data_IF_531081737050
#
_entry.id   IF_531081737050
#
_cell.length_a   1.000
_cell.length_b   1.000
_cell.length_c   1.000
_cell.angle_alpha   90.00
_cell.angle_beta   90.00
_cell.angle_gamma   90.00
#
_symmetry.space_group_name_H-M   'P 1'
#
loop_
_entity.id
_entity.type
_entity.pdbx_description
1 polymer ?
#
# COMPACT_ATOMS: atom_id res chain seq x y z
N UNK A 1 16.41 -2.55 -32.39
CA UNK A 1 15.76 -1.10 -32.32
C UNK A 1 14.63 -1.45 -30.77
N UNK A 2 15.19 -0.52 -29.49
CA UNK A 2 14.98 -1.02 -27.93
C UNK A 2 14.06 0.32 -28.43
N UNK A 3 13.01 0.49 -27.79
CA UNK A 3 12.00 1.43 -27.56
C UNK A 3 12.87 2.82 -26.89
N UNK A 4 12.62 4.09 -27.33
CA UNK A 4 13.83 5.21 -26.03
C UNK A 4 12.76 5.48 -25.04
N UNK A 5 13.85 5.48 -23.83
CA UNK A 5 13.02 5.80 -22.32
C UNK A 5 12.09 6.91 -22.39
N UNK A 6 12.35 8.08 -22.97
CA UNK A 6 11.40 8.90 -23.39
C UNK A 6 9.87 8.55 -23.72
N UNK A 7 9.33 7.93 -24.52
CA UNK A 7 8.46 7.22 -24.87
C UNK A 7 7.76 6.87 -23.23
N UNK A 8 8.19 5.93 -22.93
CA UNK A 8 6.94 5.97 -20.82
C UNK A 8 6.61 6.93 -20.56
N UNK A 9 6.87 8.14 -20.60
CA UNK A 9 6.81 9.42 -20.20
C UNK A 9 5.14 10.12 -20.08
N UNK A 10 4.19 9.70 -20.46
CA UNK A 10 3.30 10.32 -20.85
C UNK A 10 1.58 9.75 -20.96
N UNK A 11 1.57 9.06 -20.30
CA UNK A 11 0.17 7.99 -20.59
C UNK A 11 0.46 6.80 -21.12
N UNK A 12 1.74 6.42 -21.03
CA UNK A 12 1.83 4.99 -21.97
C UNK A 12 1.97 3.72 -21.80
N UNK A 13 1.73 3.40 -20.87
CA UNK A 13 1.45 1.91 -20.39
C UNK A 13 0.06 1.43 -21.12
N UNK A 14 -0.33 1.63 -21.10
CA UNK A 14 -2.05 1.12 -22.15
C UNK A 14 -1.48 1.54 -23.50
N UNK A 15 -0.54 2.00 -24.30
CA UNK A 15 -0.20 2.63 -25.38
C UNK A 15 1.01 1.24 -25.93
N UNK A 16 1.57 0.85 -24.28
CA UNK A 16 2.53 -0.26 -25.16
C UNK A 16 1.94 -1.57 -25.05
N UNK A 17 0.32 -1.71 -24.28
CA UNK A 17 -0.13 -2.74 -24.83
C UNK A 17 -0.29 -2.91 -26.43
N UNK A 18 -0.08 -2.13 -27.31
CA UNK A 18 0.00 -2.17 -28.75
C UNK A 18 1.31 -2.59 -29.42
N UNK A 19 2.77 -2.27 -28.16
CA UNK A 19 3.67 -2.99 -28.60
C UNK A 19 3.73 -4.25 -27.91
N UNK A 20 3.26 -5.00 -27.49
CA UNK A 20 2.85 -6.32 -27.44
C UNK A 20 3.09 -7.41 -27.85
N UNK A 21 3.74 -8.44 -28.17
CA UNK A 21 3.44 -9.89 -29.08
C UNK A 21 2.13 -10.18 -29.36
N UNK A 22 1.79 -10.57 -30.41
CA UNK A 22 0.48 -10.70 -31.04
C UNK A 22 0.09 -12.14 -29.94
N UNK A 23 1.25 -13.18 -29.96
CA UNK A 23 0.43 -14.40 -28.70
C UNK A 23 0.23 -13.75 -27.52
N UNK A 24 1.22 -12.63 -27.00
CA UNK A 24 0.54 -12.43 -25.36
C UNK A 24 -0.70 -11.97 -25.54
N UNK A 25 -0.92 -10.91 -26.88
CA UNK A 25 -2.47 -10.22 -27.07
C UNK A 25 -3.47 -11.20 -27.07
N UNK A 26 -3.72 -12.26 -27.63
CA UNK A 26 -4.23 -13.42 -28.23
C UNK A 26 -4.54 -13.67 -26.85
N UNK A 27 -3.62 -14.04 -25.49
CA UNK A 27 -3.79 -14.84 -24.41
C UNK A 27 -4.64 -13.79 -23.58
N UNK A 28 -3.90 -12.27 -23.91
CA UNK A 28 -4.93 -11.71 -22.57
C UNK A 28 -6.33 -11.49 -23.80
N UNK A 29 -7.12 -11.46 -24.58
CA UNK A 29 -7.80 -11.32 -25.18
C UNK A 29 -8.70 -12.65 -24.57
N UNK A 30 -8.25 -13.83 -24.48
CA UNK A 30 -9.25 -14.61 -24.26
C UNK A 30 -9.33 -14.89 -22.68
N UNK A 31 -8.38 -14.24 -21.61
CA UNK A 31 -8.46 -14.12 -20.18
C UNK A 31 -9.80 -13.02 -20.33
N UNK A 32 -9.26 -11.64 -20.88
CA UNK A 32 -10.66 -11.13 -21.12
C UNK A 32 -11.90 -11.44 -20.93
N UNK A 33 -11.98 -12.87 -22.34
CA UNK A 33 -13.25 -13.00 -22.66
C UNK A 33 -13.96 -14.15 -21.84
N UNK A 34 -12.73 -14.88 -21.09
CA UNK A 34 -13.01 -15.87 -19.98
C UNK A 34 -13.81 -14.90 -18.21
N UNK A 35 -12.82 -14.06 -18.56
CA UNK A 35 -13.77 -13.06 -17.33
C UNK A 35 -15.00 -12.01 -17.20
N UNK A 36 -15.38 -11.94 -18.63
CA UNK A 36 -16.25 -11.08 -19.00
C UNK A 36 -17.49 -12.32 -18.44
N UNK A 37 -17.01 -13.48 -19.01
CA UNK A 37 -18.06 -14.46 -19.41
C UNK A 37 -18.42 -15.06 -17.96
N UNK A 38 -17.53 -14.74 -16.86
CA UNK A 38 -17.48 -15.14 -15.17
C UNK A 38 -18.54 -14.29 -14.89
N UNK A 39 -18.17 -13.03 -14.78
CA UNK A 39 -18.98 -11.78 -14.60
C UNK A 39 -20.39 -11.66 -14.78
N UNK A 40 -20.63 -12.02 -16.62
CA UNK A 40 -22.19 -12.03 -16.46
C UNK A 40 -22.70 -13.22 -16.02
N UNK A 41 -22.09 -14.33 -15.91
CA UNK A 41 -22.52 -15.38 -15.22
C UNK A 41 -22.84 -15.19 -13.28
N UNK A 42 -22.36 -14.51 -12.97
CA UNK A 42 -22.54 -13.83 -11.51
C UNK A 42 -23.85 -12.79 -11.59
N UNK A 43 -23.65 -12.29 -12.49
CA UNK A 43 -24.57 -11.28 -12.77
C UNK A 43 -26.10 -11.86 -13.10
N UNK A 44 -25.98 -12.61 -13.75
CA UNK A 44 -27.22 -13.70 -13.78
C UNK A 44 -27.43 -14.10 -12.66
N UNK A 45 -26.77 -15.30 -11.66
CA UNK A 45 -27.44 -15.15 -10.59
C UNK A 45 -27.80 -13.97 -9.41
N UNK A 46 -27.51 -12.82 -9.61
CA UNK A 46 -27.57 -12.00 -8.87
C UNK A 46 -29.18 -11.68 -9.24
N UNK A 47 -29.35 -11.54 -10.88
CA UNK A 47 -30.68 -11.10 -11.16
C UNK A 47 -31.92 -12.09 -10.48
N UNK A 48 -31.45 -14.22 -10.82
CA UNK A 48 -32.35 -15.11 -10.28
C UNK A 48 -32.54 -14.93 -8.51
N UNK A 49 -31.70 -14.32 -7.93
CA UNK A 49 -31.50 -14.32 -6.51
C UNK A 49 -32.62 -12.76 -6.53
N UNK A 50 -32.08 -11.93 -7.29
CA UNK A 50 -33.04 -10.72 -6.74
C UNK A 50 -34.66 -10.62 -7.02
N UNK A 51 -35.18 -11.60 -8.23
CA UNK A 51 -36.61 -11.60 -8.33
C UNK A 51 -37.13 -12.77 -7.88
N UNK A 52 -36.64 -13.08 -7.09
CA UNK A 52 -37.36 -13.78 -5.99
C UNK A 52 -37.69 -15.46 -6.45
N UNK A 53 -35.90 -16.41 -5.82
CA UNK A 53 -36.46 -17.43 -5.40
C UNK A 53 -35.79 -17.93 -4.57
N UNK A 54 -35.62 -17.05 -3.53
CA UNK A 54 -35.28 -17.20 -2.12
C UNK A 54 -35.18 -15.74 -1.35
N UNK A 55 -35.87 -15.62 -0.31
CA UNK A 55 -36.08 -14.71 0.81
C UNK A 55 -34.69 -14.46 1.35
N UNK A 56 -34.24 -13.71 0.09
CA UNK A 56 -33.19 -12.48 0.72
C UNK A 56 -33.02 -11.82 2.17
N UNK A 57 -32.19 -11.55 2.71
CA UNK A 57 -32.15 -10.54 3.80
C UNK A 57 -31.15 -9.41 3.01
N UNK A 58 -31.45 -8.56 4.17
CA UNK A 58 -30.91 -6.89 3.39
C UNK A 58 -29.37 -7.53 3.73
N UNK A 59 -28.54 -8.03 4.61
CA UNK A 59 -27.32 -7.92 4.21
C UNK A 59 -26.82 -8.83 3.20
N UNK A 60 -27.48 -9.67 2.69
CA UNK A 60 -27.16 -10.15 1.29
C UNK A 60 -26.83 -9.36 0.33
N UNK A 61 -27.83 -8.35 0.52
CA UNK A 61 -27.79 -7.51 -0.74
C UNK A 61 -26.75 -6.42 -0.61
N UNK A 62 -26.13 -6.31 0.37
CA UNK A 62 -24.79 -5.51 0.35
C UNK A 62 -23.41 -6.70 0.13
N UNK A 63 -23.35 -7.76 0.54
CA UNK A 63 -22.23 -8.38 -0.10
C UNK A 63 -22.11 -8.99 -1.47
N UNK A 64 -23.48 -8.68 -2.31
CA UNK A 64 -23.78 -8.93 -3.76
C UNK A 64 -23.51 -7.29 -4.14
N UNK A 65 -23.61 -6.18 -3.74
CA UNK A 65 -23.33 -4.94 -4.46
C UNK A 65 -21.83 -4.72 -3.96
N UNK A 66 -20.84 -5.22 -3.33
CA UNK A 66 -19.90 -5.06 -2.79
C UNK A 66 -18.99 -6.18 -4.15
N UNK A 67 -19.56 -6.99 -4.35
CA UNK A 67 -19.22 -8.01 -5.26
C UNK A 67 -19.12 -7.40 -6.46
N UNK A 68 -20.68 -6.29 -7.23
CA UNK A 68 -20.36 -5.60 -8.07
C UNK A 68 -19.43 -5.13 -8.35
N UNK A 69 -19.07 -4.19 -7.18
CA UNK A 69 -18.52 -2.81 -7.33
C UNK A 69 -16.71 -3.59 -7.82
N UNK A 70 -16.47 -4.85 -7.34
CA UNK A 70 -15.33 -5.62 -7.72
C UNK A 70 -14.78 -6.23 -9.13
N UNK A 71 -16.47 -6.27 -9.96
CA UNK A 71 -16.72 -6.30 -10.94
C UNK A 71 -16.43 -5.33 -12.19
N UNK A 72 -15.92 -4.00 -11.72
CA UNK A 72 -15.64 -3.08 -13.29
C UNK A 72 -14.27 -2.79 -13.56
N UNK A 73 -13.73 -3.81 -13.04
CA UNK A 73 -12.40 -3.92 -13.38
C UNK A 73 -11.72 -3.98 -14.81
N UNK A 74 -12.95 -4.76 -15.31
CA UNK A 74 -13.08 -4.89 -16.99
C UNK A 74 -13.72 -4.05 -18.17
N UNK A 75 -13.55 -3.94 -19.40
CA UNK A 75 -15.13 -3.40 -20.24
C UNK A 75 -15.85 -4.17 -20.66
N UNK A 76 -17.00 -4.00 -20.29
CA UNK A 76 -17.74 -5.47 -20.59
C UNK A 76 -18.63 -4.81 -22.12
N UNK A 77 -18.36 -3.56 -22.63
CA UNK A 77 -18.99 -3.37 -23.50
C UNK A 77 -18.18 -3.87 -25.15
N UNK A 78 -17.36 -4.01 -24.95
CA UNK A 78 -15.67 -4.74 -25.40
C UNK A 78 -15.61 -6.21 -24.97
N UNK A 79 -16.13 -7.38 -25.19
CA UNK A 79 -15.54 -8.65 -24.36
C UNK A 79 -14.59 -9.27 -25.57
N UNK A 80 -14.12 -8.68 -25.94
CA UNK A 80 -13.68 -9.65 -27.81
C UNK A 80 -12.38 -8.74 -27.76
N UNK A 81 -11.60 -7.77 -27.17
CA UNK A 81 -10.20 -7.62 -27.04
C UNK A 81 -9.85 -6.90 -26.15
N UNK A 82 -8.99 -7.05 -25.38
CA UNK A 82 -8.21 -5.90 -24.38
C UNK A 82 -7.81 -4.88 -24.48
N UNK A 83 -8.27 -4.09 -24.16
CA UNK A 83 -7.84 -2.78 -24.45
C UNK A 83 -7.37 -1.71 -23.39
N UNK A 84 -6.11 -0.42 -24.19
CA UNK A 84 -5.67 0.57 -23.02
C UNK A 84 -6.99 0.77 -21.88
N UNK A 85 -8.59 0.63 -22.52
CA UNK A 85 -9.30 1.25 -21.22
C UNK A 85 -9.22 0.10 -19.90
N UNK A 86 -8.87 -1.23 -20.53
CA UNK A 86 -9.49 -2.42 -19.63
C UNK A 86 -8.05 -2.36 -18.99
N UNK A 87 -6.68 -2.14 -19.38
CA UNK A 87 -5.55 -2.01 -18.39
C UNK A 87 -6.04 -1.08 -17.43
N UNK A 88 -6.03 0.30 -17.83
CA UNK A 88 -6.34 1.19 -17.02
C UNK A 88 -7.31 1.08 -15.69
N UNK A 89 -8.64 0.76 -16.24
CA UNK A 89 -9.68 0.29 -14.82
C UNK A 89 -9.40 -1.07 -14.09
N UNK A 90 -8.45 -1.95 -14.93
CA UNK A 90 -7.63 -2.71 -13.41
C UNK A 90 -6.50 -2.81 -13.14
N UNK A 91 -5.82 -1.31 -13.12
CA UNK A 91 -4.55 -0.86 -12.16
C UNK A 91 -5.60 -0.01 -11.38
N UNK A 92 -7.29 0.24 -11.63
CA UNK A 92 -8.18 1.07 -11.00
C UNK A 92 -8.14 0.65 -9.28
N UNK A 93 -8.56 -0.39 -10.24
CA UNK A 93 -9.25 -1.44 -9.05
C UNK A 93 -8.61 -2.18 -8.34
N UNK A 94 -7.16 -2.19 -8.74
CA UNK A 94 -5.96 -2.89 -7.60
C UNK A 94 -5.65 -1.82 -6.63
N UNK A 95 -5.06 -0.29 -7.12
CA UNK A 95 -5.11 1.17 -6.61
C UNK A 95 -6.13 0.91 -5.51
N UNK A 96 -7.84 0.82 -5.71
CA UNK A 96 -8.63 1.00 -4.85
C UNK A 96 -8.63 -0.24 -3.89
N UNK A 97 -8.06 -1.24 -4.13
CA UNK A 97 -8.32 -2.37 -3.11
C UNK A 97 -7.34 -2.04 -2.08
N UNK A 98 -6.38 -1.90 -2.56
CA UNK A 98 -5.02 -1.41 -1.58
C UNK A 98 -5.22 -0.20 -0.31
N UNK A 99 -6.05 1.01 -1.37
CA UNK A 99 -6.50 1.57 -0.28
C UNK A 99 -7.58 1.33 0.75
N UNK A 100 -8.30 0.52 0.44
CA UNK A 100 -9.45 -0.21 1.52
C UNK A 100 -8.93 -1.14 2.02
N UNK A 101 -8.03 -1.78 1.82
CA UNK A 101 -7.34 -2.81 2.45
C UNK A 101 -6.45 -1.73 3.58
N UNK A 102 -5.80 -0.67 3.65
CA UNK A 102 -4.89 0.20 4.08
C UNK A 102 -6.13 0.89 5.04
N UNK A 103 -7.59 1.05 4.63
CA UNK A 103 -8.42 1.90 5.59
C UNK A 103 -8.81 1.22 6.38
N UNK A 104 -9.21 0.26 6.14
CA UNK A 104 -9.72 -1.46 7.21
C UNK A 104 -8.58 -1.70 7.93
N UNK A 105 -7.49 -1.69 7.88
CA UNK A 105 -6.44 -1.77 8.69
C UNK A 105 -6.24 -0.77 9.94
N UNK A 106 -6.36 0.49 8.97
CA UNK A 106 -5.74 1.58 9.63
C UNK A 106 -7.23 2.09 11.00
N UNK A 107 -8.28 1.41 10.66
CA UNK A 107 -9.92 1.60 11.38
C UNK A 107 -9.32 0.20 12.33
N UNK A 108 -9.10 -0.55 12.08
CA UNK A 108 -8.66 -2.11 12.96
C UNK A 108 -7.59 -1.04 14.08
N UNK A 109 -6.81 -0.62 13.85
CA UNK A 109 -5.36 0.07 14.75
C UNK A 109 -6.35 1.18 15.69
N UNK A 110 -7.19 2.12 15.41
CA UNK A 110 -8.09 2.78 15.71
C UNK A 110 -9.00 1.88 17.00
N UNK A 111 -9.36 0.69 16.52
CA UNK A 111 -10.21 -0.02 17.22
C UNK A 111 -9.42 -0.79 18.46
N UNK A 112 -8.26 -0.64 18.63
CA UNK A 112 -7.16 -1.16 18.89
C UNK A 112 -6.70 -0.61 20.22
N UNK A 113 -6.16 0.59 19.73
CA UNK A 113 -6.22 1.81 20.40
C UNK A 113 -7.09 2.14 21.52
N UNK A 114 -8.57 2.21 21.02
CA UNK A 114 -9.88 2.81 22.21
C UNK A 114 -9.62 1.57 23.03
N UNK A 115 -9.55 0.44 23.08
CA UNK A 115 -9.46 -1.09 23.45
C UNK A 115 -8.33 -0.66 24.60
N UNK A 116 -7.26 -0.75 24.53
CA UNK A 116 -6.24 -0.61 25.06
C UNK A 116 -6.05 0.72 26.12
N UNK A 117 -6.68 2.00 25.62
CA UNK A 117 -7.21 2.56 26.44
C UNK A 117 -8.28 2.80 27.35
N UNK A 118 -9.17 2.28 26.84
CA UNK A 118 -10.34 1.82 28.33
C UNK A 118 -10.04 1.09 28.79
N UNK A 119 -9.09 -0.20 28.65
CA UNK A 119 -8.53 -1.16 29.50
C UNK A 119 -7.92 -0.25 30.48
N UNK A 120 -6.65 0.16 30.07
CA UNK A 120 -6.13 1.19 30.79
C UNK A 120 -6.90 2.05 32.06
N UNK A 121 -7.98 2.64 31.57
CA UNK A 121 -8.59 3.44 32.40
C UNK A 121 -9.51 2.41 33.32
N UNK A 122 -10.17 1.48 33.07
CA UNK A 122 -10.40 0.28 33.57
C UNK A 122 -9.88 -0.06 34.89
N UNK A 123 -8.13 -0.49 34.61
CA UNK A 123 -7.36 -1.03 35.30
C UNK A 123 -7.36 0.29 36.40
N UNK A 124 -7.00 1.17 35.91
CA UNK A 124 -6.66 2.78 36.89
C UNK A 124 -7.93 2.73 38.07
N UNK A 125 -9.28 2.32 37.48
CA UNK A 125 -10.59 2.88 38.28
C UNK A 125 -10.62 1.42 39.61
N UNK A 126 -10.06 0.82 38.92
CA UNK A 126 -9.87 -0.35 40.15
C UNK A 126 -8.73 -0.37 41.43
N UNK A 127 -8.20 0.49 40.88
CA UNK A 127 -6.77 0.58 42.06
C UNK A 127 -6.82 1.91 43.00
N UNK A 128 -6.36 1.44 44.59
CA UNK A 128 -6.48 2.01 45.72
C UNK A 128 -5.74 3.93 44.47
N UNK A 129 -5.65 4.74 45.41
CA UNK A 129 -4.80 6.21 45.43
C UNK A 129 -3.54 6.39 45.17
N UNK A 130 -3.14 5.39 45.82
CA UNK A 130 -1.19 5.42 45.64
C UNK A 130 -1.12 4.44 44.81
N UNK A 131 -1.79 3.20 44.58
CA UNK A 131 -1.34 2.55 43.43
C UNK A 131 -1.74 3.00 42.28
N UNK A 132 -2.67 4.15 41.98
CA UNK A 132 -2.84 4.80 40.72
C UNK A 132 -2.09 6.06 40.34
N UNK A 133 -1.74 6.18 41.61
CA UNK A 133 -0.40 7.64 41.21
C UNK A 133 1.00 6.64 40.98
N UNK A 134 1.14 5.65 41.31
CA UNK A 134 2.34 4.47 40.99
C UNK A 134 1.93 4.42 39.43
N UNK A 135 0.99 4.03 38.78
CA UNK A 135 0.89 3.25 38.01
C UNK A 135 0.72 4.52 36.43
N UNK A 136 0.35 5.36 37.40
CA UNK A 136 0.42 6.71 36.01
C UNK A 136 2.21 7.59 35.90
N UNK A 137 2.22 7.78 36.60
CA UNK A 137 4.13 7.82 37.09
C UNK A 137 4.76 6.77 35.73
N UNK A 138 4.85 5.66 36.06
CA UNK A 138 4.88 4.47 35.14
C UNK A 138 4.67 4.80 33.60
N UNK A 139 3.62 5.09 33.39
CA UNK A 139 3.03 5.26 31.92
C UNK A 139 3.66 6.49 31.77
N UNK A 140 3.98 7.36 32.38
CA UNK A 140 4.50 9.08 32.15
C UNK A 140 5.91 8.61 31.38
N UNK A 141 6.60 7.82 32.13
CA UNK A 141 7.84 7.19 32.16
C UNK A 141 7.90 6.52 31.38
N UNK A 142 7.02 5.68 30.55
CA UNK A 142 7.42 4.59 29.59
C UNK A 142 6.76 5.52 28.30
N UNK A 143 6.23 6.38 28.34
CA UNK A 143 5.83 7.54 27.46
C UNK A 143 7.26 8.52 26.74
N UNK A 144 8.10 8.96 28.35
CA UNK A 144 9.08 9.59 27.94
C UNK A 144 10.12 8.88 27.12
N UNK A 145 10.50 7.65 27.48
CA UNK A 145 10.87 6.47 27.06
C UNK A 145 11.00 6.29 25.80
N UNK A 146 9.98 5.80 25.13
CA UNK A 146 9.38 5.99 24.18
C UNK A 146 9.34 7.14 22.71
N UNK A 147 9.84 8.23 23.82
CA UNK A 147 9.92 9.65 23.03
C UNK A 147 11.20 9.98 23.02
N UNK A 148 11.83 9.19 23.15
CA UNK A 148 13.62 9.49 23.68
C UNK A 148 13.83 8.28 22.43
N UNK A 149 13.76 8.88 21.35
CA UNK A 149 14.54 7.98 20.25
C UNK A 149 15.48 8.73 19.30
N UNK A 150 16.46 8.57 18.54
CA UNK A 150 17.29 9.20 17.60
C UNK A 150 16.04 10.17 17.13
N UNK A 151 16.70 11.21 16.39
CA UNK A 151 15.81 11.88 15.33
C UNK A 151 15.42 10.86 14.08
N UNK A 152 14.61 10.36 13.75
CA UNK A 152 14.03 10.22 12.43
C UNK A 152 13.96 11.09 11.02
N UNK A 153 14.33 10.31 10.08
CA UNK A 153 14.32 11.28 8.72
C UNK A 153 13.23 11.55 8.32
N UNK A 154 13.30 12.17 7.13
CA UNK A 154 11.30 12.38 6.86
C UNK A 154 11.49 11.21 5.54
N UNK A 155 10.46 10.72 5.14
CA UNK A 155 10.18 9.46 4.20
C UNK A 155 10.82 9.89 3.32
N UNK A 156 11.36 8.98 2.36
CA UNK A 156 11.74 9.58 0.96
C UNK A 156 12.68 10.70 1.05
N UNK A 157 13.37 11.16 1.75
CA UNK A 157 14.34 12.64 1.80
C UNK A 157 15.47 11.85 1.37
N UNK A 158 16.62 12.62 1.23
CA UNK A 158 18.22 12.19 0.86
C UNK A 158 19.07 11.80 2.11
N UNK A 159 18.83 12.39 3.36
CA UNK A 159 19.36 11.96 4.33
C UNK A 159 18.85 10.13 4.60
N UNK A 160 17.80 9.93 4.05
CA UNK A 160 17.29 8.64 4.90
C UNK A 160 17.76 7.73 3.64
N UNK A 161 17.65 7.64 2.37
CA UNK A 161 18.55 7.09 1.49
C UNK A 161 19.66 7.30 1.85
N UNK A 162 20.19 8.35 1.86
CA UNK A 162 21.67 7.59 2.42
C UNK A 162 22.46 6.65 3.36
N UNK A 163 21.23 6.78 4.63
CA UNK A 163 21.67 6.05 5.74
C UNK A 163 21.07 4.51 5.33
N UNK A 164 20.50 4.30 4.34
CA UNK A 164 19.53 2.75 3.78
C UNK A 164 21.15 2.35 3.33
N UNK A 165 21.35 3.40 2.37
CA UNK A 165 22.89 3.19 1.45
C UNK A 165 23.77 2.36 2.27
N UNK A 166 23.95 3.22 3.48
CA UNK A 166 25.21 2.83 4.56
C UNK A 166 24.91 1.29 5.53
N UNK A 167 23.73 1.31 5.60
CA UNK A 167 23.02 0.03 6.08
C UNK A 167 23.11 -0.99 5.18
N UNK A 168 22.92 -1.30 3.91
CA UNK A 168 23.34 -1.99 2.73
C UNK A 168 25.48 -2.56 2.90
N UNK A 169 25.75 -1.64 3.70
CA UNK A 169 27.01 -1.76 3.81
C UNK A 169 28.30 -0.80 2.89
N UNK A 170 27.56 -0.04 2.21
CA UNK A 170 28.41 1.40 1.40
C UNK A 170 28.44 2.22 1.71
N UNK A 171 29.94 2.81 0.91
CA UNK A 171 30.12 4.20 1.74
C UNK A 171 28.93 5.35 1.59
N UNK A 172 29.50 6.28 2.44
CA UNK A 172 28.19 7.26 1.92
C UNK A 172 28.53 8.02 1.34
N UNK A 173 29.90 8.67 0.71
CA UNK A 173 30.39 9.59 -0.40
C UNK A 173 30.19 8.71 -1.16
N UNK A 174 29.86 7.39 -1.88
CA UNK A 174 29.40 7.00 -2.96
C UNK A 174 28.08 7.04 -3.27
N UNK A 175 27.29 7.41 -2.56
CA UNK A 175 25.79 7.43 -2.78
C UNK A 175 25.16 7.85 -4.00
N UNK A 176 24.47 6.86 -4.47
CA UNK A 176 23.65 6.98 -6.31
C UNK A 176 22.54 6.95 -6.13
N UNK A 177 21.85 7.39 -6.75
CA UNK A 177 20.72 7.22 -6.56
C UNK A 177 19.79 6.06 -7.24
N UNK A 178 20.81 5.94 -8.70
CA UNK A 178 20.51 5.10 -9.50
C UNK A 178 20.67 3.93 -9.18
N UNK A 179 22.13 3.79 -8.52
CA UNK A 179 22.27 2.28 -7.92
C UNK A 179 21.69 1.79 -6.99
N UNK A 180 21.34 3.09 -5.92
CA UNK A 180 20.01 2.89 -5.03
C UNK A 180 18.98 2.19 -5.58
N UNK A 181 18.30 2.74 -6.24
CA UNK A 181 16.84 2.46 -6.82
C UNK A 181 17.13 0.69 -7.33
N UNK A 182 18.14 0.63 -8.22
CA UNK A 182 18.46 -1.14 -8.65
C UNK A 182 19.06 -1.66 -7.69
N UNK A 183 19.33 -1.66 -6.42
CA UNK A 183 19.83 -2.69 -5.19
C UNK A 183 18.19 -2.78 -4.40
N UNK A 184 16.81 -1.84 -4.82
CA UNK A 184 15.67 -1.98 -3.64
C UNK A 184 14.71 -2.39 -4.54
N UNK A 185 14.99 -2.43 -6.13
CA UNK A 185 14.05 -3.03 -7.35
C UNK A 185 14.71 -4.69 -7.03
N UNK A 186 13.79 -5.25 -6.02
CA UNK A 186 14.83 -6.67 -6.20
C UNK A 186 14.06 -7.66 -6.81
N UNK A 187 13.01 -7.47 -7.55
CA UNK A 187 12.56 -8.34 -8.52
C UNK A 187 12.52 -7.69 -9.92
N UNK A 188 13.32 -6.53 -10.02
CA UNK A 188 13.70 -6.29 -11.62
C UNK A 188 12.89 -5.53 -12.40
N UNK A 189 11.71 -5.35 -12.11
CA UNK A 189 10.98 -4.61 -13.09
C UNK A 189 10.79 -3.11 -13.25
N UNK A 190 12.00 -2.65 -12.61
CA UNK A 190 11.87 -1.03 -13.00
C UNK A 190 10.92 -0.24 -12.20
N UNK A 191 10.30 -0.58 -11.08
CA UNK A 191 9.18 -0.15 -10.14
C UNK A 191 9.72 -0.52 -8.36
N UNK A 192 9.43 0.69 -7.85
CA UNK A 192 9.38 0.04 -6.17
C UNK A 192 7.79 -0.10 -5.90
N UNK A 193 7.27 -1.33 -5.17
CA UNK A 193 6.62 -2.00 -4.69
C UNK A 193 5.82 -1.71 -3.79
N UNK A 194 4.92 -1.33 -3.00
CA UNK A 194 4.37 -0.96 -1.60
C UNK A 194 5.60 -1.92 -0.38
N UNK A 195 5.65 -2.88 -1.07
CA UNK A 195 6.60 -4.25 -0.02
C UNK A 195 8.58 -3.32 -0.31
N UNK A 196 9.32 -2.78 -1.11
CA UNK A 196 10.50 -2.58 -1.61
C UNK A 196 10.35 -1.11 -0.84
N UNK A 197 9.40 -0.14 -1.11
CA UNK A 197 8.92 1.10 -0.62
C UNK A 197 9.08 1.08 1.40
N UNK A 198 8.10 -0.02 1.44
CA UNK A 198 8.58 0.05 3.24
C UNK A 198 9.38 -0.97 3.78
N UNK A 199 10.43 -1.41 3.42
CA UNK A 199 11.88 -2.27 3.40
C UNK A 199 12.46 -0.82 3.72
N UNK A 200 12.60 0.11 2.93
CA UNK A 200 13.24 1.57 3.11
C UNK A 200 13.15 2.27 4.39
N UNK A 201 11.94 1.61 4.98
CA UNK A 201 12.10 2.62 5.99
C UNK A 201 11.87 1.52 7.48
N UNK A 202 12.45 0.65 7.81
CA UNK A 202 13.26 -0.09 8.61
C UNK A 202 14.00 0.21 9.35
N UNK A 203 14.91 0.78 9.07
CA UNK A 203 16.20 1.45 9.55
C UNK A 203 15.59 2.57 10.60
N UNK A 204 14.90 3.06 9.95
CA UNK A 204 13.88 4.63 10.23
C UNK A 204 12.99 4.09 11.72
N UNK A 205 12.20 2.99 11.42
CA UNK A 205 11.70 2.26 12.37
C UNK A 205 12.37 2.07 13.68
N UNK A 206 13.51 1.48 13.64
CA UNK A 206 14.27 0.74 14.37
C UNK A 206 14.55 1.61 15.33
N UNK A 207 14.68 3.03 15.10
CA UNK A 207 15.42 3.96 15.90
C UNK A 207 14.36 4.30 17.32
N UNK A 208 12.94 3.88 16.80
CA UNK A 208 11.37 4.87 17.49
C UNK A 208 10.87 3.04 18.31
N UNK A 209 11.47 1.91 17.22
CA UNK A 209 10.14 0.96 17.65
C UNK A 209 11.57 0.09 18.34
N UNK A 210 11.79 -0.86 18.82
CA UNK A 210 11.91 -2.00 19.40
C UNK A 210 11.47 -3.30 19.89
N UNK A 211 11.58 -4.17 19.26
CA UNK A 211 10.85 -5.83 20.09
C UNK A 211 11.31 -5.68 21.66
N UNK A 212 12.50 -5.50 21.85
CA UNK A 212 13.52 -5.74 23.18
C UNK A 212 12.51 -4.67 24.45
N UNK A 213 11.88 -3.41 23.92
CA UNK A 213 11.14 -2.48 25.08
C UNK A 213 9.21 -2.79 24.86
N UNK A 214 9.16 -2.81 26.49
CA UNK A 214 8.01 -2.86 26.88
C UNK A 214 7.34 -2.04 26.40
N UNK A 215 7.39 -0.38 26.22
CA UNK A 215 6.91 0.67 25.63
C UNK A 215 6.55 0.33 24.37
N UNK A 216 6.92 -0.04 23.35
CA UNK A 216 7.42 -0.07 21.76
C UNK A 216 5.92 -1.53 21.64
N UNK A 217 5.22 -0.39 20.78
CA UNK A 217 4.43 -1.41 20.30
C UNK A 217 4.33 -1.36 18.94
N UNK A 218 4.37 -3.21 18.38
CA UNK A 218 5.01 -3.26 16.94
C UNK A 218 3.66 -2.46 16.34
N UNK A 219 2.12 -3.26 16.77
CA UNK A 219 1.16 -2.50 15.60
C UNK A 219 1.04 -0.85 15.54
N UNK A 220 1.83 -0.04 16.07
CA UNK A 220 1.44 0.92 16.01
C UNK A 220 3.13 1.21 15.00
N UNK A 221 4.39 0.50 15.30
CA UNK A 221 5.18 0.26 14.11
C UNK A 221 4.42 0.41 12.72
N UNK A 222 3.80 -0.91 12.77
CA UNK A 222 3.33 -1.42 11.15
C UNK A 222 2.12 -0.08 10.81
N UNK A 223 1.45 0.52 11.45
CA UNK A 223 0.69 1.47 11.28
C UNK A 223 1.49 2.78 11.02
N UNK A 224 2.85 3.24 11.64
CA UNK A 224 3.63 3.94 11.23
C UNK A 224 4.52 4.12 9.77
N UNK A 225 4.47 2.55 9.70
CA UNK A 225 5.44 2.30 8.35
C UNK A 225 4.17 2.63 7.29
N UNK A 226 2.87 2.19 7.36
CA UNK A 226 1.88 2.24 6.11
C UNK A 226 1.66 4.26 6.24
N UNK A 227 2.02 4.75 7.21
CA UNK A 227 1.95 6.63 6.89
C UNK A 227 3.14 6.97 6.32
N UNK A 228 4.27 6.23 6.54
CA UNK A 228 5.23 6.38 5.61
C UNK A 228 5.24 6.00 4.23
N UNK A 229 4.72 5.09 3.71
CA UNK A 229 4.23 4.49 2.61
C UNK A 229 3.87 5.56 1.70
N UNK A 230 2.22 5.92 2.56
CA UNK A 230 1.30 6.64 2.29
C UNK A 230 1.94 8.24 1.69
N UNK A 231 3.17 8.67 2.45
CA UNK A 231 3.61 10.29 2.47
C UNK A 231 4.49 10.15 1.50
N UNK A 232 5.28 8.93 0.97
CA UNK A 232 6.22 8.58 -0.26
C UNK A 232 5.25 8.69 -1.50
N UNK A 233 4.40 8.25 -1.29
CA UNK A 233 3.62 7.53 -2.46
C UNK A 233 3.14 9.32 -3.22
N UNK A 234 2.34 9.76 -2.24
CA UNK A 234 2.05 10.89 -2.24
C UNK A 234 2.85 12.48 -2.96
N UNK A 235 4.43 12.02 -2.57
CA UNK A 235 5.18 13.38 -3.22
C UNK A 235 5.35 12.81 -3.81
N UNK A 236 5.42 11.46 -4.49
CA UNK A 236 6.76 10.89 -5.81
C UNK A 236 5.78 10.15 -6.68
N UNK A 237 4.92 9.24 -6.20
CA UNK A 237 4.32 8.49 -7.14
C UNK A 237 2.94 9.82 -8.31
N UNK A 238 3.53 9.94 -9.56
CA UNK A 238 2.73 11.33 -10.34
C UNK A 238 1.71 10.79 -10.55
N UNK A 239 1.41 9.12 -11.65
CA UNK A 239 0.95 8.53 -12.42
C UNK A 239 -0.70 8.03 -11.50
N UNK A 240 -0.41 7.85 -10.03
CA UNK A 240 -0.82 7.56 -9.15
C UNK A 240 -1.49 5.71 -9.31
N UNK A 241 -0.45 4.90 -9.57
CA UNK A 241 -0.40 3.19 -9.87
C UNK A 241 0.21 2.96 -8.12
N UNK A 242 -0.18 3.46 -7.64
CA UNK A 242 0.83 3.20 -6.18
C UNK A 242 2.16 2.33 -6.40
N UNK A 243 2.83 2.64 -7.08
CA UNK A 243 4.29 2.24 -7.29
C UNK A 243 4.95 3.56 -7.81
N UNK A 244 6.54 3.16 -7.77
CA UNK A 244 7.17 4.78 -7.89
C UNK A 244 8.38 3.90 -9.01
N UNK A 245 8.13 4.73 -10.06
CA UNK A 245 8.79 4.22 -11.29
C UNK A 245 10.62 4.74 -11.22
N UNK A 246 11.38 4.20 -11.79
CA UNK A 246 12.84 5.26 -11.62
C UNK A 246 12.78 6.19 -11.92
N UNK A 247 11.85 6.85 -12.95
CA UNK A 247 11.55 8.23 -13.15
C UNK A 247 11.23 8.64 -12.37
N UNK A 248 10.36 8.42 -11.64
CA UNK A 248 9.86 9.26 -10.86
C UNK A 248 10.43 9.08 -9.13
N UNK A 249 11.02 8.21 -8.90
CA UNK A 249 12.36 8.58 -8.34
C UNK A 249 13.54 9.58 -8.55
N UNK A 250 14.25 9.08 -9.89
CA UNK A 250 15.05 10.19 -10.25
C UNK A 250 14.35 11.47 -9.70
N UNK A 251 13.50 11.97 -10.35
CA UNK A 251 13.05 13.73 -10.49
C UNK A 251 12.56 13.86 -8.91
N UNK A 252 12.04 13.00 -7.64
CA UNK A 252 11.88 13.36 -6.76
C UNK A 252 13.76 13.72 -6.02
N UNK A 253 14.34 12.86 -5.91
CA UNK A 253 15.96 12.78 -6.12
C UNK A 253 16.59 14.11 -6.30
N UNK A 254 16.25 14.66 -7.35
CA UNK A 254 16.96 15.95 -7.91
C UNK A 254 16.03 16.85 -7.58
N UNK A 255 14.45 17.07 -6.96
CA UNK A 255 13.74 18.16 -6.17
C UNK A 255 14.03 18.15 -4.77
N UNK A 256 14.35 17.30 -4.00
CA UNK A 256 15.04 17.50 -2.55
C UNK A 256 16.58 17.38 -2.72
#
# INVERSE_FOLDING_TARGET
QEADIEDIKSGKLSAELNLVAHNVRSQLDELKRTEVTRLRKLQRVRMDMQNGRNGLHQGDLRDVKKMYEEFNHVDHSNPRSFEEEDLNKLIQAVVQDLENYDQKRHLEFKRYEMVKEHQRREKLNQLSEEDRKKEQERYEEMQRKHKDHPKMNHPGSKDQLEEVWEADGLAKEDFNPRAFFGMHDTNGDGYLDPMELEALFEKELEKVYKESNEEDDLREMEEERARMRKHVLREVDTNKDSMVSFEEFMDATKRK
#
